data_IF_620010296289
#
_entry.id   IF_620010296289
#
_cell.length_a   1.000
_cell.length_b   1.000
_cell.length_c   1.000
_cell.angle_alpha   90.00
_cell.angle_beta   90.00
_cell.angle_gamma   90.00
#
_symmetry.space_group_name_H-M   'P 1'
#
loop_
_entity.id
_entity.type
_entity.pdbx_description
1 polymer ?
#
# COMPACT_ATOMS: atom_id res chain seq x y z
N UNK A 1 7.77 24.37 -9.29
CA UNK A 1 7.32 24.69 -7.91
C UNK A 1 6.96 23.04 -7.07
N UNK A 2 7.44 22.43 -6.18
CA UNK A 2 7.64 21.26 -6.02
C UNK A 2 7.24 21.54 -4.60
N UNK A 3 5.96 21.53 -3.87
CA UNK A 3 5.36 20.45 -2.22
C UNK A 3 5.06 18.96 -2.39
N UNK A 4 5.68 19.02 -1.27
CA UNK A 4 5.32 17.18 -1.48
C UNK A 4 4.76 17.20 0.24
N UNK A 5 3.71 16.20 0.22
CA UNK A 5 3.46 15.47 1.14
C UNK A 5 2.78 14.46 1.20
N UNK A 6 3.62 13.43 1.79
CA UNK A 6 3.85 11.93 2.25
C UNK A 6 2.82 11.87 3.45
N UNK A 7 1.84 11.09 3.67
CA UNK A 7 1.08 10.72 4.87
C UNK A 7 0.64 9.44 5.00
N UNK A 8 1.28 8.74 5.75
CA UNK A 8 0.94 7.40 6.37
C UNK A 8 -0.24 7.21 7.43
N UNK A 9 -1.06 6.32 6.90
CA UNK A 9 -2.38 6.21 7.84
C UNK A 9 -1.57 5.38 8.72
N UNK A 10 -2.25 6.38 10.41
CA UNK A 10 -1.47 5.53 11.70
C UNK A 10 -0.24 6.22 12.52
N UNK A 11 0.61 7.06 11.62
CA UNK A 11 2.09 7.51 11.91
C UNK A 11 1.95 8.98 11.22
N UNK A 12 1.97 10.39 11.48
CA UNK A 12 2.02 11.58 10.83
C UNK A 12 3.65 11.58 10.65
N UNK A 13 4.19 11.40 9.70
CA UNK A 13 5.62 11.70 9.24
C UNK A 13 5.28 12.84 7.64
N UNK A 14 5.11 13.73 8.14
CA UNK A 14 4.95 14.82 7.20
C UNK A 14 6.01 15.14 6.29
N UNK A 15 6.80 15.16 5.05
CA UNK A 15 7.80 15.33 4.27
C UNK A 15 7.57 16.80 3.15
N UNK A 16 8.43 17.79 3.70
CA UNK A 16 8.23 18.97 2.94
C UNK A 16 9.92 18.83 2.36
N UNK A 17 9.80 18.92 0.94
CA UNK A 17 10.65 19.49 0.11
C UNK A 17 10.56 20.75 -1.12
N UNK A 18 10.99 21.50 -1.48
CA UNK A 18 10.52 22.57 -2.23
C UNK A 18 12.38 23.06 -2.69
N UNK A 19 11.72 23.12 -4.50
CA UNK A 19 13.25 24.03 -5.15
C UNK A 19 13.29 25.22 -4.87
N UNK A 20 13.05 25.87 -3.80
CA UNK A 20 13.64 27.10 -3.28
C UNK A 20 13.44 27.25 -1.89
N UNK A 21 14.59 27.51 -1.20
CA UNK A 21 14.94 27.50 0.09
C UNK A 21 14.19 28.61 0.83
N UNK A 22 13.51 29.44 0.37
CA UNK A 22 12.86 30.45 0.82
C UNK A 22 11.53 30.15 1.24
N UNK A 23 10.83 29.37 0.56
CA UNK A 23 9.80 29.16 0.74
C UNK A 23 9.88 27.62 1.71
N UNK A 24 10.33 26.85 1.49
CA UNK A 24 10.50 25.85 2.58
C UNK A 24 10.59 26.32 4.17
N UNK A 25 11.58 27.11 4.22
CA UNK A 25 11.42 27.51 5.36
C UNK A 25 10.32 28.68 5.94
N UNK A 26 9.78 29.52 5.04
CA UNK A 26 8.45 30.00 5.21
C UNK A 26 7.19 28.52 5.95
N UNK A 27 7.35 27.70 4.99
CA UNK A 27 6.44 26.42 5.71
C UNK A 27 6.49 26.15 6.87
N UNK A 28 8.35 25.33 6.65
CA UNK A 28 8.52 24.51 8.05
C UNK A 28 7.90 25.78 9.29
N UNK A 29 8.75 27.21 9.29
CA UNK A 29 8.14 27.97 10.28
C UNK A 29 6.72 28.17 10.82
N UNK A 30 5.91 28.09 9.40
CA UNK A 30 4.08 28.18 9.48
C UNK A 30 3.92 26.99 10.56
N UNK A 31 4.94 25.30 10.32
CA UNK A 31 4.04 24.62 10.76
C UNK A 31 4.85 24.34 12.29
N UNK A 32 5.76 25.04 12.55
CA UNK A 32 6.69 24.54 14.14
C UNK A 32 5.83 25.68 14.73
N UNK A 33 4.90 26.48 14.42
CA UNK A 33 3.91 27.12 15.07
C UNK A 33 2.81 27.08 15.39
N UNK A 34 2.33 26.12 14.61
CA UNK A 34 0.99 25.25 14.62
C UNK A 34 0.95 23.94 14.96
N UNK A 35 2.23 23.32 14.90
CA UNK A 35 2.72 21.59 15.54
C UNK A 35 3.70 21.66 16.12
N UNK A 36 3.87 20.66 17.25
CA UNK A 36 5.14 20.21 17.58
C UNK A 36 6.02 19.71 16.59
N UNK A 37 6.37 20.45 15.98
CA UNK A 37 7.49 19.60 15.02
C UNK A 37 8.94 19.88 14.87
N UNK A 38 10.02 18.92 14.31
CA UNK A 38 11.24 19.15 14.68
C UNK A 38 11.98 19.03 13.05
N UNK A 39 12.60 20.05 13.01
CA UNK A 39 13.34 20.46 11.54
C UNK A 39 14.25 19.61 11.56
N UNK A 40 14.66 18.12 10.21
CA UNK A 40 15.81 17.64 10.37
C UNK A 40 16.82 17.79 9.22
N UNK A 41 16.62 18.70 9.01
CA UNK A 41 17.49 19.19 7.77
C UNK A 41 17.76 19.51 6.69
N UNK A 42 18.06 19.72 5.48
CA UNK A 42 17.95 19.44 4.28
C UNK A 42 18.07 17.76 3.18
N UNK A 43 17.01 17.35 2.68
CA UNK A 43 16.24 15.96 2.60
C UNK A 43 17.85 16.16 1.16
N UNK A 44 19.09 15.21 1.84
CA UNK A 44 20.17 14.86 0.64
C UNK A 44 19.46 13.29 0.88
N UNK A 45 19.25 12.83 -0.56
CA UNK A 45 18.86 11.49 -0.54
C UNK A 45 17.29 11.45 0.76
N UNK A 46 16.86 10.62 0.19
CA UNK A 46 15.93 9.64 1.54
C UNK A 46 17.34 8.94 2.43
N UNK A 47 18.09 9.60 3.04
CA UNK A 47 19.28 9.44 3.79
C UNK A 47 18.12 8.32 5.18
N UNK A 48 17.26 8.22 5.63
CA UNK A 48 17.03 7.19 6.16
C UNK A 48 16.40 5.71 5.80
N UNK A 49 16.02 5.48 4.83
CA UNK A 49 15.68 4.61 3.73
C UNK A 49 16.55 2.93 4.43
N UNK A 50 17.89 3.88 3.44
CA UNK A 50 18.88 2.64 2.95
C UNK A 50 19.92 1.70 4.23
N UNK A 51 20.02 3.06 5.18
CA UNK A 51 20.53 2.95 6.56
C UNK A 51 19.88 2.46 7.45
N UNK A 52 18.39 2.75 7.28
CA UNK A 52 17.67 1.99 8.24
C UNK A 52 17.52 0.20 7.81
N UNK A 53 17.26 0.09 6.52
CA UNK A 53 17.04 -1.18 6.16
C UNK A 53 18.66 -1.75 6.59
N UNK A 54 19.91 -1.10 6.46
CA UNK A 54 21.30 -1.59 6.94
C UNK A 54 20.97 -2.04 8.32
N UNK A 55 20.72 -1.44 8.95
CA UNK A 55 20.53 -1.41 10.90
C UNK A 55 19.45 -2.35 10.85
N UNK A 56 18.62 -2.60 10.52
CA UNK A 56 17.37 -3.83 10.61
C UNK A 56 17.88 -4.83 10.03
N UNK A 57 18.64 -4.94 9.01
CA UNK A 57 19.40 -6.30 8.71
C UNK A 57 20.59 -6.57 10.13
N UNK A 58 21.47 -5.96 10.20
CA UNK A 58 22.71 -5.86 11.58
C UNK A 58 21.37 -6.23 12.38
N UNK A 59 20.24 -5.86 13.26
CA UNK A 59 19.43 -5.91 14.14
C UNK A 59 19.47 -7.84 13.98
N UNK A 60 19.08 -8.01 12.58
CA UNK A 60 18.00 -9.28 12.14
C UNK A 60 19.75 -10.26 12.42
N UNK A 61 20.66 -10.18 12.40
CA UNK A 61 21.77 -10.43 12.65
C UNK A 61 21.74 -11.14 10.87
N UNK A 62 21.27 -10.57 10.15
CA UNK A 62 21.24 -10.72 8.22
C UNK A 62 21.70 -9.85 7.85
N UNK A 63 22.70 -8.93 8.29
CA UNK A 63 23.88 -8.43 7.13
C UNK A 63 24.65 -8.26 5.79
N UNK A 64 24.90 -10.01 6.29
CA UNK A 64 26.05 -10.88 5.51
C UNK A 64 25.38 -12.19 4.59
N UNK A 65 23.93 -11.82 4.39
CA UNK A 65 22.84 -13.36 4.70
C UNK A 65 22.81 -13.28 2.78
N UNK A 66 22.72 -13.97 2.16
CA UNK A 66 22.78 -14.39 0.35
C UNK A 66 21.35 -13.68 0.28
N UNK A 67 21.58 -12.80 -1.23
CA UNK A 67 20.28 -12.25 -1.20
C UNK A 67 19.01 -13.02 -2.26
N UNK A 68 17.92 -12.96 -2.21
CA UNK A 68 17.00 -13.35 -2.98
C UNK A 68 16.18 -12.05 -3.75
N UNK A 69 15.65 -12.77 -5.05
CA UNK A 69 14.97 -11.66 -5.88
C UNK A 69 13.83 -11.09 -5.59
N UNK A 70 13.03 -12.35 -4.52
CA UNK A 70 11.62 -11.60 -4.76
C UNK A 70 11.18 -11.83 -3.29
N UNK A 71 10.38 -10.61 -2.81
CA UNK A 71 10.21 -10.81 -0.96
C UNK A 71 8.94 -11.68 -0.28
N UNK A 72 8.53 -12.60 -1.61
CA UNK A 72 7.84 -13.25 -1.21
C UNK A 72 7.66 -14.25 -2.23
N UNK A 73 7.19 -16.06 -2.23
CA UNK A 73 7.50 -16.96 -2.72
C UNK A 73 6.23 -16.53 -3.90
N UNK A 74 6.06 -16.93 -4.79
CA UNK A 74 4.59 -17.20 -6.10
C UNK A 74 3.81 -18.37 -5.40
N UNK A 75 4.38 -19.62 -4.49
CA UNK A 75 3.99 -20.67 -3.85
C UNK A 75 2.93 -19.66 -2.90
N UNK A 76 1.85 -21.22 -2.37
CA UNK A 76 0.98 -20.65 -1.49
C UNK A 76 1.07 -20.18 -0.12
N UNK A 77 0.13 -19.53 0.57
CA UNK A 77 0.49 -18.49 1.83
C UNK A 77 0.97 -19.50 2.97
N UNK A 78 1.85 -19.25 3.55
CA UNK A 78 1.82 -20.52 4.81
C UNK A 78 0.28 -20.59 5.69
N UNK A 79 0.07 -21.52 6.00
CA UNK A 79 -1.38 -21.97 7.18
C UNK A 79 -0.82 -21.73 8.63
N UNK A 80 -1.95 -21.07 9.36
CA UNK A 80 -1.33 -20.83 10.77
C UNK A 80 -0.81 -21.87 11.66
N UNK A 81 -1.18 -23.07 11.23
CA UNK A 81 -0.87 -24.14 12.34
C UNK A 81 1.00 -24.92 11.15
N UNK A 82 1.50 -24.66 10.50
CA UNK A 82 2.15 -25.31 9.38
C UNK A 82 3.42 -25.91 9.67
N UNK A 83 3.63 -25.52 11.52
CA UNK A 83 5.01 -25.55 12.25
C UNK A 83 5.10 -25.31 13.22
N UNK A 84 6.30 -25.87 14.20
CA UNK A 84 6.15 -25.26 15.61
C UNK A 84 6.03 -24.00 16.18
N UNK A 85 5.61 -23.73 16.79
CA UNK A 85 6.05 -22.23 17.76
C UNK A 85 7.60 -21.98 17.74
N UNK A 86 7.49 -20.27 17.48
CA UNK A 86 9.23 -20.04 17.54
C UNK A 86 9.64 -19.79 18.69
N UNK A 87 10.75 -19.94 19.34
CA UNK A 87 11.26 -19.83 20.79
C UNK A 87 11.41 -18.56 20.97
N UNK A 88 11.38 -17.75 20.19
CA UNK A 88 11.57 -16.09 20.71
C UNK A 88 10.15 -15.79 19.89
N UNK A 89 8.97 -15.35 20.35
CA UNK A 89 8.13 -14.25 19.08
C UNK A 89 8.25 -12.92 20.19
N UNK A 90 9.20 -12.75 20.96
CA UNK A 90 9.71 -10.97 21.12
C UNK A 90 10.20 -10.66 19.82
N UNK A 91 11.65 -11.72 19.31
CA UNK A 91 12.48 -10.96 18.55
C UNK A 91 11.60 -10.81 17.02
N UNK A 92 10.16 -12.27 16.69
CA UNK A 92 9.70 -11.89 15.90
C UNK A 92 9.02 -10.73 15.17
N UNK A 93 8.33 -10.27 16.28
CA UNK A 93 7.31 -8.73 16.46
C UNK A 93 8.14 -7.90 16.42
N UNK A 94 9.60 -7.66 16.68
CA UNK A 94 10.52 -6.62 16.65
C UNK A 94 10.93 -6.30 15.41
N UNK A 95 11.02 -7.45 15.01
CA UNK A 95 11.64 -7.60 13.18
C UNK A 95 10.50 -7.30 12.09
N UNK A 96 9.41 -8.00 12.56
CA UNK A 96 7.90 -7.42 11.90
C UNK A 96 7.62 -6.00 11.45
N UNK A 97 7.66 -5.75 12.95
CA UNK A 97 7.58 -4.09 13.16
C UNK A 97 8.24 -3.14 12.29
N UNK A 98 9.78 -3.86 12.57
CA UNK A 98 10.72 -2.85 11.61
C UNK A 98 10.41 -3.28 10.43
N UNK A 99 10.28 -4.31 9.51
CA UNK A 99 9.86 -4.00 8.20
C UNK A 99 8.80 -3.51 7.62
N UNK A 100 7.32 -3.69 8.68
CA UNK A 100 6.40 -2.64 8.82
C UNK A 100 6.78 -1.52 8.70
N UNK A 101 7.77 -0.80 9.50
CA UNK A 101 8.07 0.73 9.18
C UNK A 101 8.97 1.07 7.62
N UNK A 102 9.60 0.04 7.33
CA UNK A 102 10.63 0.13 5.70
C UNK A 102 9.24 0.20 4.78
N UNK A 103 8.00 -0.78 5.30
CA UNK A 103 6.81 0.02 3.98
C UNK A 103 6.28 0.85 3.47
N UNK A 104 6.52 1.98 4.63
CA UNK A 104 6.20 3.12 4.38
C UNK A 104 7.36 3.89 3.11
N UNK A 105 8.45 3.32 2.57
CA UNK A 105 8.84 3.82 1.73
C UNK A 105 9.55 2.59 0.34
N UNK A 106 9.01 0.99 0.84
CA UNK A 106 9.17 -0.12 0.14
C UNK A 106 8.01 -0.80 -0.12
N UNK A 107 6.80 0.06 -0.89
CA UNK A 107 5.82 -0.88 -1.55
C UNK A 107 5.93 -2.15 -1.91
N UNK A 108 6.90 -2.38 -2.48
CA UNK A 108 7.38 -3.67 -3.19
C UNK A 108 6.99 -4.60 -2.18
N UNK A 109 7.57 -4.47 -0.93
CA UNK A 109 7.41 -5.28 0.72
C UNK A 109 6.11 -5.64 1.06
N UNK A 110 5.31 -4.68 0.60
CA UNK A 110 3.87 -4.38 1.64
C UNK A 110 3.40 -5.60 1.66
N UNK A 111 2.88 -6.68 0.38
CA UNK A 111 2.12 -7.71 0.63
C UNK A 111 3.10 -8.89 1.58
N UNK A 112 4.35 -8.96 0.99
CA UNK A 112 5.00 -10.01 2.28
C UNK A 112 4.78 -9.62 3.48
N UNK A 113 5.03 -8.24 3.82
CA UNK A 113 5.14 -7.60 5.62
C UNK A 113 3.61 -8.30 5.52
N UNK A 114 2.65 -7.56 4.93
CA UNK A 114 1.03 -8.20 5.40
C UNK A 114 1.42 -9.28 5.77
N UNK A 115 1.38 -10.18 5.14
CA UNK A 115 1.27 -11.83 5.35
C UNK A 115 2.12 -12.20 6.86
N UNK A 116 3.29 -11.53 7.16
CA UNK A 116 4.44 -11.77 8.13
C UNK A 116 3.30 -11.22 9.51
N UNK A 117 2.96 -9.83 9.71
CA UNK A 117 2.10 -9.05 10.35
C UNK A 117 0.75 -10.17 11.04
N UNK A 118 0.24 -10.75 9.89
CA UNK A 118 -1.13 -11.87 10.30
C UNK A 118 -0.92 -12.48 11.31
N UNK A 119 0.21 -13.06 11.75
CA UNK A 119 1.03 -14.10 12.84
C UNK A 119 1.46 -13.63 13.65
N UNK A 120 1.31 -12.36 14.16
CA UNK A 120 2.46 -11.75 15.22
C UNK A 120 2.05 -12.18 16.46
N UNK A 121 0.90 -12.75 16.96
CA UNK A 121 0.39 -13.13 17.92
C UNK A 121 1.27 -14.34 18.39
N UNK A 122 0.90 -15.57 17.44
CA UNK A 122 1.51 -16.79 17.38
C UNK A 122 2.78 -17.19 16.06
N UNK A 123 3.71 -16.71 15.85
CA UNK A 123 4.44 -16.78 15.31
C UNK A 123 5.36 -18.66 15.34
N UNK A 124 5.41 -18.94 13.87
CA UNK A 124 6.01 -20.15 13.82
C UNK A 124 6.76 -20.08 12.63
N UNK A 125 7.71 -21.69 12.60
CA UNK A 125 8.71 -21.28 12.00
C UNK A 125 8.62 -21.19 10.09
N UNK A 126 7.17 -21.38 9.52
CA UNK A 126 6.95 -21.31 8.42
C UNK A 126 7.18 -19.40 8.59
N UNK A 127 6.39 -18.81 9.09
CA UNK A 127 6.14 -17.48 9.45
C UNK A 127 7.68 -16.77 9.35
N UNK A 128 8.62 -17.50 10.62
CA UNK A 128 10.07 -17.06 10.76
C UNK A 128 10.95 -16.76 9.39
N UNK A 129 10.39 -17.75 8.61
CA UNK A 129 10.98 -18.02 7.36
C UNK A 129 10.98 -17.67 6.36
N UNK A 130 9.66 -16.63 6.05
CA UNK A 130 8.96 -15.78 5.45
C UNK A 130 9.58 -14.89 5.70
N UNK A 131 9.58 -14.51 7.16
CA UNK A 131 10.28 -13.18 6.97
C UNK A 131 11.94 -12.78 7.10
N UNK A 132 12.61 -14.44 7.39
CA UNK A 132 14.05 -14.32 7.31
C UNK A 132 14.15 -13.96 5.02
N UNK A 133 12.96 -14.51 4.56
CA UNK A 133 13.29 -14.20 2.96
C UNK A 133 12.92 -12.85 2.83
N UNK A 134 11.90 -12.42 3.38
CA UNK A 134 12.04 -10.44 3.58
C UNK A 134 13.06 -9.61 3.52
N UNK A 135 13.47 -10.19 4.57
CA UNK A 135 14.73 -9.64 4.59
C UNK A 135 16.14 -9.73 3.49
N UNK A 136 16.41 -11.41 3.07
CA UNK A 136 17.18 -11.12 2.25
C UNK A 136 16.93 -10.84 1.25
N UNK A 137 15.54 -10.36 0.47
CA UNK A 137 14.87 -9.68 -0.67
C UNK A 137 15.49 -7.87 -0.31
N UNK A 138 15.49 -7.80 1.19
CA UNK A 138 15.84 -6.45 1.26
C UNK A 138 17.31 -6.09 1.33
N UNK A 139 17.94 -7.30 1.65
CA UNK A 139 19.68 -7.34 1.45
C UNK A 139 20.02 -6.70 0.23
N UNK A 140 19.50 -7.59 -0.68
CA UNK A 140 19.74 -6.97 -2.15
C UNK A 140 19.17 -6.11 -2.80
N UNK A 141 18.10 -5.71 -2.10
CA UNK A 141 17.55 -3.94 -2.93
C UNK A 141 17.03 -2.75 -1.82
N UNK A 142 18.77 -2.90 -1.34
CA UNK A 142 19.06 -1.61 -0.15
C UNK A 142 18.51 -0.80 -0.51
N UNK A 143 19.45 -0.10 -1.77
CA UNK A 143 18.99 0.91 -2.84
C UNK A 143 17.88 1.51 -3.18
N UNK A 144 16.43 0.19 -2.76
CA UNK A 144 15.84 0.58 -3.69
C UNK A 144 14.87 1.58 -2.58
N UNK A 145 13.92 2.27 -3.15
CA UNK A 145 13.01 3.08 -2.62
C UNK A 145 11.59 4.10 -3.50
N UNK A 146 11.04 4.76 -2.41
CA UNK A 146 9.82 5.57 -3.65
C UNK A 146 10.87 6.78 -4.24
N UNK A 147 10.55 6.81 -5.67
CA UNK A 147 10.86 7.58 -6.39
C UNK A 147 9.47 8.87 -6.59
N UNK A 148 9.58 10.12 -5.95
CA UNK A 148 8.53 10.91 -6.45
C UNK A 148 9.31 11.93 -7.57
N UNK A 149 8.22 12.47 -8.37
CA UNK A 149 8.62 13.68 -9.46
C UNK A 149 7.95 14.67 -9.51
N UNK A 150 8.83 15.75 -9.40
CA UNK A 150 7.99 16.85 -9.64
C UNK A 150 6.94 16.90 -11.19
N UNK A 151 5.86 16.98 -10.98
CA UNK A 151 5.09 17.09 -12.13
C UNK A 151 3.91 18.07 -12.25
N UNK A 152 3.34 18.57 -13.19
CA UNK A 152 1.84 19.62 -13.51
C UNK A 152 1.21 18.58 -13.39
N UNK A 153 0.77 17.29 -13.87
CA UNK A 153 0.37 16.55 -13.77
C UNK A 153 -0.83 16.40 -12.27
N UNK A 154 -1.61 16.47 -11.89
CA UNK A 154 -2.36 16.54 -10.75
C UNK A 154 -3.26 14.97 -10.83
N UNK A 155 -3.57 14.59 -12.42
CA UNK A 155 -4.29 13.41 -12.31
C UNK A 155 -4.02 12.40 -11.46
N UNK A 156 -5.38 11.77 -10.46
CA UNK A 156 -5.38 11.07 -9.78
C UNK A 156 -5.54 9.41 -10.66
N UNK A 157 -4.55 8.61 -10.31
CA UNK A 157 -4.71 7.04 -11.40
C UNK A 157 -4.82 6.08 -10.11
N UNK A 158 -5.83 5.27 -9.69
CA UNK A 158 -6.05 4.23 -8.88
C UNK A 158 -5.73 2.94 -9.49
N UNK A 159 -5.03 1.90 -8.84
CA UNK A 159 -5.12 0.11 -9.71
C UNK A 159 -5.51 -0.50 -8.23
N UNK A 160 -6.46 -1.27 -8.61
CA UNK A 160 -6.86 -1.88 -7.10
C UNK A 160 -7.03 -3.28 -7.68
N UNK A 161 -6.66 -4.60 -6.86
CA UNK A 161 -6.70 -5.44 -6.80
C UNK A 161 -7.16 -6.47 -6.14
N UNK A 162 -8.12 -7.64 -5.80
CA UNK A 162 -7.88 -8.95 -4.84
C UNK A 162 -7.84 -10.26 -4.94
N UNK A 163 -6.81 -10.90 -4.46
CA UNK A 163 -7.01 -12.06 -4.08
C UNK A 163 -7.83 -13.20 -3.17
N UNK A 164 -8.98 -13.36 -3.85
CA UNK A 164 -10.23 -14.05 -3.61
C UNK A 164 -9.88 -15.20 -2.52
N UNK A 165 -10.35 -15.24 -1.59
CA UNK A 165 -9.90 -16.27 -0.39
C UNK A 165 -8.95 -17.08 -0.70
N UNK A 166 -7.54 -16.12 -1.02
CA UNK A 166 -6.04 -16.00 -0.42
C UNK A 166 -5.62 -16.62 1.09
N UNK A 167 -6.62 -16.72 1.81
CA UNK A 167 -6.11 -16.85 3.23
C UNK A 167 -6.59 -18.22 3.18
N UNK A 168 -5.60 -19.59 3.47
CA UNK A 168 -5.59 -20.56 3.95
C UNK A 168 -6.80 -21.10 5.05
N UNK A 169 -6.78 -20.57 6.18
CA UNK A 169 -7.21 -20.74 7.49
C UNK A 169 -8.32 -20.03 7.60
N UNK A 170 -8.48 -18.81 6.51
CA UNK A 170 -9.74 -18.14 7.23
C UNK A 170 -11.04 -18.09 5.91
N UNK A 171 -10.08 -18.35 4.77
CA UNK A 171 -10.86 -18.23 3.77
C UNK A 171 -10.92 -16.44 3.00
N UNK A 172 -10.41 -15.38 4.06
CA UNK A 172 -10.93 -13.86 3.76
C UNK A 172 -9.73 -13.24 2.67
N UNK A 173 -10.28 -12.98 1.98
CA UNK A 173 -9.63 -12.11 0.87
C UNK A 173 -8.27 -11.14 1.03
N UNK A 174 -7.52 -10.83 0.22
CA UNK A 174 -6.71 -9.54 0.59
C UNK A 174 -6.96 -8.93 -0.92
N UNK A 175 -6.99 -7.61 -0.28
CA UNK A 175 -7.51 -6.01 -1.20
C UNK A 175 -5.76 -5.86 -1.40
N UNK A 176 -5.95 -5.03 -2.34
CA UNK A 176 -4.73 -4.09 -2.31
C UNK A 176 -5.32 -2.85 -3.41
N UNK A 177 -4.17 -2.16 -3.63
CA UNK A 177 -4.31 -0.63 -3.99
C UNK A 177 -2.68 -0.31 -4.37
N UNK A 178 -2.91 0.70 -5.60
CA UNK A 178 -2.16 1.74 -5.47
C UNK A 178 -2.76 2.82 -6.19
N UNK A 179 -2.11 4.01 -5.21
CA UNK A 179 -2.64 5.42 -6.20
C UNK A 179 -1.43 6.01 -6.68
N UNK A 180 -1.37 6.81 -7.57
CA UNK A 180 -0.93 7.86 -8.25
C UNK A 180 -1.21 9.01 -8.28
N UNK A 181 -0.49 9.90 -8.53
CA UNK A 181 -0.69 11.78 -8.47
C UNK A 181 0.26 12.05 -9.69
N UNK A 182 -0.14 11.93 -10.77
CA UNK A 182 0.64 11.93 -12.27
C UNK A 182 1.53 11.04 -12.13
N UNK A 183 2.77 10.40 -12.38
CA UNK A 183 3.89 9.10 -12.53
C UNK A 183 4.22 8.93 -11.16
N UNK A 184 4.14 9.95 -10.04
CA UNK A 184 4.28 9.42 -8.76
C UNK A 184 3.61 8.66 -7.79
N UNK A 185 3.81 7.31 -7.27
CA UNK A 185 2.82 6.49 -6.20
C UNK A 185 3.05 7.25 -5.05
N UNK A 186 1.60 7.90 -4.73
CA UNK A 186 1.79 8.52 -3.39
C UNK A 186 0.88 7.65 -2.41
N UNK A 187 -0.03 6.69 -2.42
CA UNK A 187 -0.54 6.07 -1.56
C UNK A 187 -0.65 4.13 -1.90
N UNK A 188 -0.56 3.51 -1.42
CA UNK A 188 -0.33 1.84 -1.42
C UNK A 188 -1.53 1.31 0.09
N UNK A 189 -1.50 0.24 -0.34
CA UNK A 189 -2.50 -0.75 0.85
C UNK A 189 -2.25 -2.40 -0.12
N UNK A 190 -1.98 -3.05 1.27
CA UNK A 190 -2.06 -4.69 1.05
C UNK A 190 -2.83 -4.78 2.66
N UNK A 191 -4.12 -5.23 2.44
CA UNK A 191 -4.95 -5.24 3.80
C UNK A 191 -6.00 -6.99 3.76
N UNK A 192 -5.86 -7.98 4.47
CA UNK A 192 -6.76 -8.78 4.50
C UNK A 192 -8.31 -8.20 4.79
N UNK A 193 -8.91 -8.37 4.13
CA UNK A 193 -10.38 -8.17 4.09
C UNK A 193 -11.40 -8.71 5.53
N UNK A 194 -11.60 -7.94 6.44
CA UNK A 194 -12.18 -8.34 7.46
C UNK A 194 -13.28 -9.09 7.72
N UNK A 195 -14.26 -9.51 6.31
CA UNK A 195 -15.21 -10.29 6.50
C UNK A 195 -14.74 -11.64 5.14
N UNK A 196 -15.10 -12.84 4.80
CA UNK A 196 -15.24 -13.27 3.88
C UNK A 196 -16.33 -12.78 2.62
N UNK A 197 -15.66 -12.80 1.37
CA UNK A 197 -15.86 -12.74 0.04
C UNK A 197 -16.84 -13.84 -0.31
N UNK A 198 -18.25 -14.49 -0.86
CA UNK A 198 -18.68 -15.33 -1.41
C UNK A 198 -18.50 -15.47 -2.72
N UNK A 199 -17.70 -14.55 -3.64
CA UNK A 199 -17.25 -14.41 -5.11
C UNK A 199 -15.74 -13.33 -4.88
N UNK A 200 -15.47 -13.96 -6.53
CA UNK A 200 -14.01 -13.06 -6.92
C UNK A 200 -14.65 -11.52 -7.04
N UNK A 201 -15.84 -11.40 -7.57
CA UNK A 201 -16.63 -10.12 -8.02
C UNK A 201 -16.78 -9.49 -7.00
N UNK A 202 -17.15 -9.55 -5.15
CA UNK A 202 -17.46 -9.20 -3.59
C UNK A 202 -15.93 -9.01 -3.86
N UNK A 203 -15.57 -9.41 -3.62
CA UNK A 203 -13.79 -9.24 -3.09
C UNK A 203 -12.92 -8.07 -3.49
N UNK A 204 -13.18 -8.49 -5.47
CA UNK A 204 -12.69 -6.86 -6.12
C UNK A 204 -13.18 -5.32 -5.79
N UNK A 205 -14.74 -5.69 -5.90
CA UNK A 205 -15.72 -4.57 -5.91
C UNK A 205 -15.15 -3.79 -4.23
N UNK A 206 -15.15 -4.44 -3.30
CA UNK A 206 -14.48 -4.17 -1.96
C UNK A 206 -13.18 -3.49 -2.32
N UNK A 207 -12.12 -4.28 -2.85
CA UNK A 207 -10.79 -3.41 -3.39
C UNK A 207 -11.13 -2.11 -3.87
N UNK A 208 -12.04 -1.78 -4.88
CA UNK A 208 -12.39 -0.81 -5.93
C UNK A 208 -13.49 0.29 -4.47
N UNK A 209 -14.02 0.02 -3.94
CA UNK A 209 -14.12 0.88 -2.51
C UNK A 209 -13.43 1.20 -1.58
N UNK A 210 -12.48 0.54 -1.06
CA UNK A 210 -11.52 0.99 -0.60
C UNK A 210 -10.19 1.99 -1.35
N UNK A 211 -10.38 1.87 -2.56
CA UNK A 211 -9.65 2.18 -2.87
C UNK A 211 -10.06 3.92 -3.25
N UNK A 212 -11.49 3.63 -4.04
CA UNK A 212 -12.21 4.89 -3.95
C UNK A 212 -12.23 6.18 -3.23
N UNK A 213 -12.29 5.30 -1.43
CA UNK A 213 -11.87 6.22 -0.42
C UNK A 213 -10.96 6.52 -0.18
N UNK A 214 -9.60 5.99 -0.16
CA UNK A 214 -8.25 6.83 -0.24
C UNK A 214 -8.17 7.86 -1.23
N UNK A 215 -9.11 7.72 -2.26
CA UNK A 215 -8.75 8.59 -3.43
C UNK A 215 -10.10 9.76 -2.70
N UNK A 216 -10.87 9.78 -2.60
CA UNK A 216 -11.40 10.79 -1.83
C UNK A 216 -11.29 11.76 -0.56
N UNK A 217 -10.40 11.12 0.13
CA UNK A 217 -9.59 11.29 1.07
C UNK A 217 -8.30 12.27 0.23
N UNK A 218 -7.24 11.62 -0.43
CA UNK A 218 -6.29 12.53 -1.53
C UNK A 218 -7.11 13.73 -1.89
N UNK A 219 -8.29 13.61 -2.45
CA UNK A 219 -8.60 14.67 -3.35
C UNK A 219 -9.18 15.84 -1.88
N UNK A 220 -9.71 15.45 -1.07
CA UNK A 220 -10.09 16.14 -0.50
C UNK A 220 -8.75 17.14 0.44
N UNK A 221 -7.22 16.37 0.55
CA UNK A 221 -6.73 16.58 1.56
C UNK A 221 -5.91 17.37 0.28
N UNK A 222 -5.92 17.24 -1.20
CA UNK A 222 -5.03 18.02 -1.71
C UNK A 222 -6.05 19.40 -2.14
N UNK A 223 -7.64 19.63 -1.96
CA UNK A 223 -8.24 20.31 -1.91
C UNK A 223 -7.61 21.63 -0.89
N UNK A 224 -7.59 21.60 0.45
CA UNK A 224 -7.06 21.47 1.65
C UNK A 224 -5.41 22.67 1.34
N UNK A 225 -4.60 21.76 0.26
CA UNK A 225 -3.54 21.98 0.05
C UNK A 225 -3.63 23.33 -0.76
N UNK A 226 -4.57 23.54 -1.10
CA UNK A 226 -5.05 24.53 -2.46
C UNK A 226 -4.37 24.17 -4.00
N UNK A 227 -4.58 22.62 -4.03
CA UNK A 227 -4.42 22.14 -5.28
C UNK A 227 -5.90 21.25 -5.55
N UNK A 228 -6.59 21.87 -6.39
CA UNK A 228 -8.07 21.76 -6.91
C UNK A 228 -8.04 20.19 -8.18
N UNK A 229 -8.57 19.11 -7.66
CA UNK A 229 -8.65 18.07 -8.60
C UNK A 229 -9.70 18.49 -9.59
N UNK A 230 -10.11 18.67 -10.73
CA UNK A 230 -11.53 19.12 -11.88
C UNK A 230 -11.63 18.41 -12.26
N UNK A 231 -10.44 16.88 -12.49
CA UNK A 231 -10.80 15.73 -13.64
C UNK A 231 -11.21 14.68 -12.73
N UNK A 232 -11.97 13.80 -13.70
CA UNK A 232 -12.38 12.35 -12.76
C UNK A 232 -11.65 11.47 -12.33
N UNK A 233 -11.37 11.02 -11.14
CA UNK A 233 -9.82 10.46 -10.57
C UNK A 233 -10.22 8.76 -11.02
N UNK A 234 -9.22 7.89 -12.27
CA UNK A 234 -9.80 6.61 -12.78
C UNK A 234 -9.30 5.46 -11.83
N UNK A 235 -10.41 4.83 -11.76
CA UNK A 235 -10.03 3.59 -10.96
C UNK A 235 -9.74 2.25 -11.79
N UNK A 236 -8.39 1.96 -12.34
CA UNK A 236 -7.99 0.40 -12.88
C UNK A 236 -8.73 -0.80 -12.07
N UNK A 237 -8.83 -1.61 -12.75
CA UNK A 237 -9.23 -3.07 -12.71
C UNK A 237 -9.47 -4.05 -13.52
N UNK A 238 -8.65 -5.20 -13.58
CA UNK A 238 -8.68 -5.98 -14.30
C UNK A 238 -10.29 -7.17 -14.62
N UNK A 239 -10.80 -7.26 -13.69
CA UNK A 239 -12.60 -7.52 -13.77
C UNK A 239 -12.99 -6.74 -14.39
N UNK A 240 -13.64 -7.30 -15.56
CA UNK A 240 -15.12 -6.36 -16.53
C UNK A 240 -16.32 -6.04 -15.48
N UNK A 241 -16.70 -7.20 -13.95
CA UNK A 241 -17.78 -7.24 -13.18
C UNK A 241 -17.31 -5.97 -12.64
N UNK A 242 -16.66 -5.78 -12.00
CA UNK A 242 -16.63 -4.73 -11.00
C UNK A 242 -16.86 -3.28 -12.07
N UNK A 243 -16.26 -2.77 -13.23
CA UNK A 243 -16.86 -2.05 -14.09
C UNK A 243 -17.99 -1.81 -14.68
N UNK A 244 -19.25 -3.39 -14.64
CA UNK A 244 -20.34 -3.05 -15.02
C UNK A 244 -21.32 -2.58 -13.63
N UNK A 245 -21.14 -3.40 -12.31
CA UNK A 245 -21.36 -2.69 -10.74
C UNK A 245 -21.53 -1.56 -10.95
N UNK A 246 -20.41 -0.97 -10.78
CA UNK A 246 -20.33 0.71 -10.88
C UNK A 246 -21.20 1.54 -12.28
N UNK A 247 -21.19 1.04 -13.25
CA UNK A 247 -22.09 1.71 -13.87
C UNK A 247 -23.57 1.30 -14.37
N UNK A 248 -23.86 -0.11 -14.11
CA UNK A 248 -25.10 -0.08 -14.07
C UNK A 248 -26.38 0.21 -12.53
N UNK A 249 -27.34 0.71 -12.45
CA UNK A 249 -27.95 1.07 -11.54
C UNK A 249 -28.82 -0.69 -11.04
N UNK A 250 -28.45 -1.36 -12.08
CA UNK A 250 -29.67 -2.70 -11.51
C UNK A 250 -29.11 -3.62 -10.46
N UNK A 251 -29.74 -3.72 -9.40
CA UNK A 251 -29.69 -4.41 -8.01
C UNK A 251 -30.01 -5.77 -8.70
N UNK A 252 -28.44 -6.88 -8.62
CA UNK A 252 -28.54 -7.89 -8.85
C UNK A 252 -29.07 -8.32 -6.69
N UNK A 253 -30.06 -9.66 -7.00
CA UNK A 253 -30.05 -9.88 -5.34
C UNK A 253 -29.18 -10.55 -4.72
N UNK A 254 -27.97 -10.64 -5.53
CA UNK A 254 -26.76 -11.74 -5.05
C UNK A 254 -25.62 -10.59 -4.51
N UNK A 255 -25.84 -9.69 -4.56
CA UNK A 255 -25.00 -8.30 -3.72
C UNK A 255 -25.23 -7.84 -2.45
N UNK A 256 -26.59 -8.11 -1.43
CA UNK A 256 -26.71 -7.60 -0.42
C UNK A 256 -25.69 -7.14 0.50
N UNK A 257 -24.27 -7.89 0.88
CA UNK A 257 -23.04 -7.83 2.10
C UNK A 257 -22.28 -6.90 0.99
N UNK A 258 -22.40 -6.37 -0.08
CA UNK A 258 -21.34 -4.86 -0.14
C UNK A 258 -22.20 -3.69 -0.65
N UNK A 259 -23.21 -3.83 -0.74
CA UNK A 259 -24.34 -2.95 -0.98
C UNK A 259 -24.14 -1.91 -0.73
N UNK A 260 -23.83 -1.49 0.50
CA UNK A 260 -23.10 0.05 1.08
C UNK A 260 -22.20 0.47 -0.13
N UNK A 261 -20.97 -0.25 -0.14
CA UNK A 261 -19.74 -0.17 -0.80
C UNK A 261 -20.16 -0.09 -2.49
N UNK A 262 -20.96 -0.44 -3.21
CA UNK A 262 -21.72 -0.27 -4.54
C UNK A 262 -22.44 0.85 -4.36
N UNK A 263 -23.02 1.23 -3.53
CA UNK A 263 -23.90 2.88 -3.20
C UNK A 263 -22.73 4.17 -3.98
N UNK A 264 -21.80 3.75 -2.27
CA UNK A 264 -20.68 4.60 -2.33
C UNK A 264 -19.72 4.68 -3.46
N UNK A 265 -19.73 4.28 -3.99
CA UNK A 265 -18.68 3.89 -5.17
C UNK A 265 -19.95 4.75 -6.17
N UNK A 266 -20.86 4.03 -6.62
CA UNK A 266 -22.03 4.51 -7.92
C UNK A 266 -21.97 6.22 -7.68
N UNK A 267 -22.22 6.37 -6.45
CA UNK A 267 -22.81 8.11 -6.34
C UNK A 267 -21.48 8.91 -6.93
N UNK A 268 -20.23 8.26 -6.32
CA UNK A 268 -18.62 8.91 -6.70
C UNK A 268 -18.71 9.18 -7.57
N UNK A 269 -19.07 8.20 -8.89
CA UNK A 269 -19.34 8.34 -9.90
C UNK A 269 -20.37 9.20 -10.75
N UNK A 270 -21.26 8.86 -10.26
CA UNK A 270 -22.62 9.46 -10.71
C UNK A 270 -22.57 11.10 -10.43
N UNK A 271 -22.19 11.42 -9.46
CA UNK A 271 -20.97 13.22 -9.44
C UNK A 271 -19.80 13.12 -10.83
N UNK A 272 -19.47 12.92 -11.53
CA UNK A 272 -18.88 12.91 -12.07
C UNK A 272 -17.36 12.82 -11.67
N UNK A 273 -16.97 12.61 -10.06
CA UNK A 273 -15.61 12.57 -9.37
C UNK A 273 -15.01 11.42 -9.77
N UNK A 274 -15.42 10.50 -10.28
CA UNK A 274 -14.90 8.73 -10.57
C UNK A 274 -15.03 8.27 -11.68
N UNK A 275 -14.25 7.22 -12.66
CA UNK A 275 -14.34 6.22 -13.21
C UNK A 275 -13.79 5.35 -13.29
N UNK A 276 -14.63 4.29 -13.17
CA UNK A 276 -13.83 2.98 -13.09
C UNK A 276 -13.75 2.19 -14.61
N UNK A 277 -12.27 1.85 -14.58
CA UNK A 277 -12.04 1.37 -15.91
C UNK A 277 -11.91 0.40 -16.35
N UNK A 278 -11.15 -1.08 -16.70
CA UNK A 278 -10.68 -2.03 -17.38
C UNK A 278 -9.51 -1.99 -17.80
N UNK A 279 -8.39 -2.54 -17.19
CA UNK A 279 -7.33 -2.49 -17.56
C UNK A 279 -6.47 -4.33 -18.07
N UNK A 280 -5.63 -4.32 -18.25
CA UNK A 280 -4.94 -5.66 -19.13
C UNK A 280 -4.33 -5.87 -17.58
N UNK A 281 -4.11 -7.52 -17.36
CA UNK A 281 -3.62 -8.00 -15.69
C UNK A 281 -2.13 -7.30 -16.56
N UNK A 282 -1.29 -7.32 -16.98
CA UNK A 282 0.08 -7.30 -17.20
C UNK A 282 0.11 -5.42 -17.04
N UNK A 283 -0.48 -4.79 -17.17
CA UNK A 283 -0.60 -3.85 -16.69
C UNK A 283 -1.59 -3.34 -14.96
N UNK A 284 -2.21 -4.23 -14.67
CA UNK A 284 -2.22 -4.58 -13.19
C UNK A 284 -1.68 -4.17 -11.80
N UNK A 285 -1.29 -2.86 -11.88
CA UNK A 285 0.00 -2.79 -10.46
C UNK A 285 -0.48 -2.91 -9.11
N UNK A 286 -1.79 -3.05 -8.61
CA UNK A 286 -1.95 -3.73 -7.60
C UNK A 286 -1.90 -4.67 -7.46
N UNK A 287 -1.34 -5.90 -8.60
CA UNK A 287 -0.94 -7.62 -8.31
C UNK A 287 0.09 -7.57 -7.17
N UNK A 288 1.15 -6.64 -7.16
CA UNK A 288 2.30 -6.74 -6.22
C UNK A 288 1.64 -6.64 -4.50
N UNK A 289 0.15 -6.19 -4.58
CA UNK A 289 0.00 -5.79 -3.54
C UNK A 289 -1.40 -7.13 -2.53
N UNK A 290 -1.24 -7.61 -3.42
CA UNK A 290 -1.95 -9.16 -3.67
C UNK A 290 -1.23 -10.65 -3.57
N UNK A 291 -0.45 -11.02 -4.36
CA UNK A 291 0.57 -12.36 -4.36
C UNK A 291 1.70 -11.57 -4.58
N UNK A 292 2.37 -12.84 -4.14
CA UNK A 292 3.92 -12.98 -4.71
C UNK A 292 4.04 -12.97 -6.22
N UNK A 293 4.98 -12.33 -7.22
CA UNK A 293 5.60 -11.98 -8.61
C UNK A 293 6.64 -12.61 -8.77
N UNK A 294 6.71 -13.14 -9.75
CA UNK A 294 7.84 -13.77 -10.22
C UNK A 294 8.92 -12.76 -10.95
N UNK A 295 9.74 -12.73 -10.83
CA UNK A 295 11.24 -11.96 -11.60
C UNK A 295 11.08 -12.41 -13.06
N UNK A 296 10.63 -11.07 -14.00
CA UNK A 296 10.74 -11.35 -15.31
C UNK A 296 12.26 -11.65 -15.91
#
# INVERSE_FOLDING_TARGET
MSLFLSYVVDQTLPFFSSSTTPLLKAIVTKLQNALAIKDLGPVHYFLGIQKYAEELLERANMSKCKPVSTPIDTSGKPAADDSPPVSDPMEYRSLAGGLQYLTMTRPDIAHAVQQICLHMHDPRHSHLALLKRTLRYVRGTSHLGLHLYSSSDTDIRAYSDADWAGCPDTRRSTSGFCVYLGDSLVSWSSKRQPTVSRSSAEAEYRGVANAVAECVWLRQLLLELGCTINKATIVYRDNVSAVYMAANPVHHKRTKHIELDIHFVRERVALGEFRVLHVPTDQQFADVMTKGLPTK
#
